data_IF_617316336112
#
_entry.id   IF_617316336112
#
_cell.length_a   1.000
_cell.length_b   1.000
_cell.length_c   1.000
_cell.angle_alpha   90.00
_cell.angle_beta   90.00
_cell.angle_gamma   90.00
#
_symmetry.space_group_name_H-M   'P 1'
#
loop_
_entity.id
_entity.type
_entity.pdbx_description
1 polymer ?
#
# COMPACT_ATOMS: atom_id res chain seq x y z
N UNK A 1 -9.25 -11.56 68.66
CA UNK A 1 -8.14 -11.38 67.93
C UNK A 1 -8.17 -12.76 66.72
N UNK A 2 -8.30 -13.75 67.02
CA UNK A 2 -8.54 -14.57 65.94
C UNK A 2 -8.97 -14.72 64.70
N UNK A 3 -10.58 -14.10 64.70
CA UNK A 3 -11.26 -13.89 63.94
C UNK A 3 -10.74 -12.41 62.74
N UNK A 4 -10.13 -11.52 63.19
CA UNK A 4 -9.53 -10.34 62.45
C UNK A 4 -8.35 -11.13 61.60
N UNK A 5 -7.43 -11.78 62.24
CA UNK A 5 -6.34 -12.51 61.76
C UNK A 5 -7.34 -14.00 60.29
N UNK A 6 -8.13 -14.31 60.66
CA UNK A 6 -8.77 -15.01 59.73
C UNK A 6 -9.45 -13.92 58.57
N UNK A 7 -10.07 -12.81 58.54
CA UNK A 7 -10.26 -12.23 57.89
C UNK A 7 -9.19 -11.38 56.55
N UNK A 8 -8.28 -11.46 57.21
CA UNK A 8 -6.97 -10.93 56.64
C UNK A 8 -6.41 -11.62 55.91
N UNK A 9 -6.06 -13.31 56.47
CA UNK A 9 -5.88 -13.87 55.69
C UNK A 9 -6.74 -14.63 54.41
N UNK A 10 -8.04 -14.61 54.15
CA UNK A 10 -9.13 -14.80 53.53
C UNK A 10 -9.11 -13.66 52.51
N UNK A 11 -9.41 -12.30 53.04
CA UNK A 11 -8.86 -11.09 52.23
C UNK A 11 -7.52 -10.95 50.97
N UNK A 12 -6.45 -11.62 52.16
CA UNK A 12 -5.28 -11.55 51.44
C UNK A 12 -5.24 -12.99 50.11
N UNK A 13 -5.82 -13.83 50.31
CA UNK A 13 -5.96 -15.06 48.98
C UNK A 13 -6.98 -14.47 48.14
N UNK A 14 -7.96 -13.83 48.80
CA UNK A 14 -9.02 -13.47 47.78
C UNK A 14 -7.83 -12.93 46.75
N UNK A 15 -7.55 -11.70 47.23
CA UNK A 15 -6.96 -10.62 46.44
C UNK A 15 -5.96 -11.04 45.90
N UNK A 16 -4.97 -11.85 45.85
CA UNK A 16 -3.82 -12.47 45.83
C UNK A 16 -4.50 -13.66 44.53
N UNK A 17 -5.62 -13.53 44.75
CA UNK A 17 -6.28 -15.22 43.49
C UNK A 17 -6.60 -14.43 42.23
N UNK A 18 -7.15 -12.98 42.81
CA UNK A 18 -7.81 -12.02 41.40
C UNK A 18 -6.49 -11.48 40.81
N UNK A 19 -5.31 -11.01 41.60
CA UNK A 19 -4.05 -10.31 40.79
C UNK A 19 -3.80 -11.27 39.95
N UNK A 20 -3.73 -12.60 40.33
CA UNK A 20 -3.20 -13.84 39.72
C UNK A 20 -4.05 -14.28 38.08
N UNK A 21 -4.94 -13.86 38.06
CA UNK A 21 -6.04 -14.25 37.39
C UNK A 21 -5.86 -13.07 36.27
N UNK A 22 -5.67 -11.34 36.82
CA UNK A 22 -5.80 -10.70 35.59
C UNK A 22 -4.27 -10.54 35.29
N UNK A 23 -3.26 -10.77 36.18
CA UNK A 23 -2.08 -11.16 35.43
C UNK A 23 -1.67 -12.20 34.62
N UNK A 24 -2.29 -13.08 34.36
CA UNK A 24 -2.56 -14.38 33.48
C UNK A 24 -3.39 -13.92 32.41
N UNK A 25 -4.21 -13.32 31.79
CA UNK A 25 -5.24 -12.79 31.11
C UNK A 25 -4.82 -11.23 30.50
N UNK A 26 -3.85 -10.85 31.45
CA UNK A 26 -3.09 -9.19 30.41
C UNK A 26 -2.22 -9.86 30.39
N UNK A 27 -2.04 -10.75 29.97
CA UNK A 27 0.03 -11.54 28.88
C UNK A 27 -0.84 -12.90 27.80
N UNK A 28 -2.02 -13.52 28.61
CA UNK A 28 -2.63 -14.87 27.76
C UNK A 28 -4.01 -15.02 27.24
N UNK A 29 -4.24 -15.63 26.14
CA UNK A 29 -4.04 -15.63 25.22
C UNK A 29 -3.13 -14.54 24.86
N UNK A 30 -1.65 -14.92 24.00
CA UNK A 30 -1.04 -13.79 22.76
C UNK A 30 -2.17 -13.76 21.56
N UNK A 31 -2.31 -12.47 21.68
CA UNK A 31 -3.54 -12.20 19.87
C UNK A 31 -2.72 -11.65 18.81
N UNK A 32 -2.48 -12.77 17.68
CA UNK A 32 -1.96 -12.45 16.99
C UNK A 32 -2.78 -11.88 16.00
N UNK A 33 -2.55 -11.20 14.86
CA UNK A 33 -3.32 -10.65 13.84
C UNK A 33 -2.62 -11.88 12.84
N UNK A 34 -1.79 -12.03 12.69
CA UNK A 34 -0.91 -13.22 11.38
C UNK A 34 -0.66 -14.61 11.83
N UNK A 35 -1.09 -15.50 11.02
CA UNK A 35 -0.37 -16.97 11.32
C UNK A 35 1.15 -16.77 11.47
N UNK A 36 1.71 -17.84 12.10
CA UNK A 36 3.02 -18.13 12.31
C UNK A 36 4.21 -18.14 11.25
N UNK A 37 3.68 -19.22 10.45
CA UNK A 37 4.86 -18.85 9.03
C UNK A 37 4.46 -18.27 8.05
N UNK A 38 3.88 -17.13 8.06
CA UNK A 38 3.71 -15.39 7.53
C UNK A 38 4.07 -14.47 7.69
N UNK A 39 4.77 -14.18 6.20
CA UNK A 39 4.78 -12.17 6.39
C UNK A 39 4.02 -11.52 5.82
N UNK A 40 3.90 -10.15 5.81
CA UNK A 40 2.80 -9.37 5.53
C UNK A 40 3.81 -8.20 4.34
N UNK A 41 3.28 -8.33 3.05
CA UNK A 41 3.75 -8.01 1.79
C UNK A 41 2.88 -6.94 2.02
N UNK A 42 3.22 -5.29 1.60
CA UNK A 42 2.27 -4.36 1.35
C UNK A 42 2.85 -3.60 0.42
N UNK A 43 2.02 -3.52 -0.65
CA UNK A 43 1.92 -2.50 -1.76
C UNK A 43 1.34 -1.03 -1.64
N UNK A 44 2.45 0.03 -1.46
CA UNK A 44 1.79 0.89 -0.90
C UNK A 44 2.50 2.63 -1.42
N UNK A 45 2.17 3.06 -2.33
CA UNK A 45 2.24 4.33 -2.90
C UNK A 45 1.00 5.45 -3.15
N UNK A 46 1.48 6.41 -3.46
CA UNK A 46 0.82 7.08 -4.19
C UNK A 46 1.29 8.15 -5.62
N UNK A 47 1.13 7.73 -6.68
CA UNK A 47 1.67 8.07 -7.79
C UNK A 47 0.38 8.68 -9.01
N UNK A 48 0.79 9.96 -9.99
CA UNK A 48 0.00 10.53 -10.36
C UNK A 48 0.39 10.00 -11.71
N UNK A 49 -0.51 9.57 -12.97
CA UNK A 49 -0.01 9.16 -14.12
C UNK A 49 0.19 10.34 -14.76
N UNK A 50 0.87 10.51 -15.94
CA UNK A 50 1.49 11.14 -16.62
C UNK A 50 0.51 11.76 -17.65
N UNK A 51 0.10 12.92 -17.17
CA UNK A 51 -0.83 13.29 -17.72
C UNK A 51 -0.68 14.12 -19.38
N UNK A 52 0.72 13.79 -20.09
CA UNK A 52 0.49 13.94 -21.39
C UNK A 52 0.22 12.78 -22.35
N UNK A 53 -0.31 11.95 -21.68
CA UNK A 53 -1.29 11.01 -22.10
C UNK A 53 -2.63 11.22 -22.69
N UNK A 54 -3.19 12.56 -21.75
CA UNK A 54 -5.05 12.99 -22.25
C UNK A 54 -4.54 14.53 -22.80
N UNK A 55 -3.41 14.78 -23.72
CA UNK A 55 -3.13 15.43 -24.61
C UNK A 55 -2.88 15.42 -25.83
N UNK A 56 -3.65 16.64 -26.56
CA UNK A 56 -3.48 16.28 -28.17
C UNK A 56 -3.25 17.80 -28.61
N UNK A 57 -2.73 17.53 -29.95
CA UNK A 57 -2.30 18.84 -30.46
C UNK A 57 -3.42 19.70 -31.05
N UNK A 58 -3.54 20.98 -31.38
CA UNK A 58 -4.75 21.45 -31.46
C UNK A 58 -4.81 21.76 -33.12
N UNK A 59 -5.73 21.93 -34.12
CA UNK A 59 -5.22 22.21 -35.17
C UNK A 59 -5.10 23.30 -35.69
N UNK A 60 -4.72 23.92 -37.17
CA UNK A 60 -3.77 25.00 -37.32
C UNK A 60 -5.49 26.17 -37.23
N UNK A 61 -6.47 25.34 -37.86
CA UNK A 61 -7.71 26.27 -37.62
C UNK A 61 -8.31 26.83 -35.92
N UNK A 62 -8.07 25.57 -34.99
CA UNK A 62 -7.97 26.10 -33.57
C UNK A 62 -6.85 26.92 -33.14
N UNK A 63 -5.88 27.20 -33.28
CA UNK A 63 -5.18 27.92 -33.18
C UNK A 63 -5.50 29.39 -33.84
N UNK A 64 -6.00 29.16 -35.00
CA UNK A 64 -6.36 30.91 -35.78
C UNK A 64 -7.27 31.33 -34.99
N UNK A 65 -8.06 30.48 -34.59
CA UNK A 65 -9.59 31.50 -33.53
C UNK A 65 -8.95 31.84 -32.47
N UNK A 66 -7.64 31.59 -32.01
CA UNK A 66 -7.27 32.01 -30.50
C UNK A 66 -6.30 33.42 -30.97
N UNK A 67 -6.79 34.31 -29.73
CA UNK A 67 -5.32 35.28 -30.49
C UNK A 67 -4.01 34.92 -29.54
N UNK A 68 -2.98 35.89 -30.64
CA UNK A 68 -2.04 35.38 -31.06
C UNK A 68 -1.22 35.09 -29.40
N UNK A 69 -0.95 35.67 -28.40
CA UNK A 69 -0.68 35.57 -27.15
C UNK A 69 -0.85 34.17 -26.45
N UNK A 70 -2.74 33.46 -26.89
CA UNK A 70 -3.12 32.64 -26.42
C UNK A 70 -2.92 31.15 -27.19
N UNK A 71 -2.34 30.83 -28.33
CA UNK A 71 -1.99 29.96 -29.27
C UNK A 71 -1.39 28.97 -28.71
N UNK A 72 -1.49 27.86 -27.33
CA UNK A 72 -0.97 26.99 -26.69
C UNK A 72 -1.28 25.59 -27.67
N UNK A 73 0.21 25.19 -28.54
CA UNK A 73 -0.20 23.46 -29.42
C UNK A 73 -0.36 23.18 -28.91
N UNK A 74 -0.67 22.30 -27.58
CA UNK A 74 -1.53 21.39 -27.22
C UNK A 74 -2.32 21.72 -26.09
N UNK A 75 -3.83 20.96 -26.30
CA UNK A 75 -4.52 20.88 -24.98
C UNK A 75 -4.67 19.34 -24.24
N UNK A 76 -4.80 19.61 -22.99
CA UNK A 76 -4.67 18.15 -22.06
C UNK A 76 -5.84 18.25 -21.19
N UNK A 77 -6.60 17.00 -20.81
CA UNK A 77 -7.10 16.96 -20.58
C UNK A 77 -6.93 17.24 -18.84
N UNK A 78 -8.12 18.13 -18.12
CA UNK A 78 -7.97 18.31 -16.87
C UNK A 78 -8.00 17.27 -15.94
N UNK A 79 -8.53 16.15 -16.32
CA UNK A 79 -8.31 14.58 -15.13
C UNK A 79 -6.98 14.11 -15.54
N UNK A 80 -6.64 13.50 -14.49
CA UNK A 80 -5.30 12.38 -14.97
C UNK A 80 -5.47 11.26 -15.32
N UNK A 81 -5.10 10.96 -16.49
CA UNK A 81 -5.51 9.28 -16.36
C UNK A 81 -5.22 8.41 -15.30
N UNK A 82 -5.51 6.99 -15.34
CA UNK A 82 -5.71 6.19 -14.36
C UNK A 82 -4.04 5.05 -14.70
N UNK A 83 -3.35 4.94 -13.46
CA UNK A 83 -2.39 4.01 -13.34
C UNK A 83 -3.29 2.41 -13.58
N UNK A 84 -2.01 1.79 -14.40
CA UNK A 84 -2.13 0.40 -14.21
C UNK A 84 -1.12 -0.46 -13.09
N UNK A 85 -1.22 -1.10 -12.49
CA UNK A 85 -0.31 -1.68 -11.84
C UNK A 85 -0.28 -3.43 -11.63
N UNK A 86 0.77 -3.89 -11.28
CA UNK A 86 0.76 -5.40 -11.07
C UNK A 86 1.61 -5.84 -10.63
N UNK A 87 1.61 -6.70 -9.80
CA UNK A 87 2.39 -6.97 -8.33
C UNK A 87 2.32 -8.36 -8.80
N UNK A 88 3.54 -9.56 -9.33
CA UNK A 88 3.92 -10.76 -9.47
C UNK A 88 4.72 -11.65 -8.02
N UNK A 89 4.49 -12.51 -7.31
CA UNK A 89 5.38 -13.11 -6.58
C UNK A 89 5.93 -14.62 -7.23
N UNK A 90 7.22 -14.76 -7.17
CA UNK A 90 7.60 -16.18 -7.89
C UNK A 90 6.93 -16.43 -8.98
N UNK A 91 6.62 -15.43 -9.82
CA UNK A 91 6.34 -15.53 -11.11
C UNK A 91 4.73 -15.82 -11.84
N UNK A 92 4.27 -15.34 -10.57
CA UNK A 92 2.74 -15.78 -10.47
C UNK A 92 2.70 -13.94 -10.53
N UNK A 93 0.94 -13.70 -11.31
CA UNK A 93 0.80 -12.97 -11.18
C UNK A 93 -0.33 -12.54 -10.06
N UNK A 94 -0.38 -11.99 -8.66
CA UNK A 94 -1.57 -12.03 -7.64
C UNK A 94 -2.02 -10.82 -7.38
N UNK A 95 -2.04 -9.47 -8.04
CA UNK A 95 -2.28 -8.20 -7.95
C UNK A 95 -2.34 -7.60 -9.12
N UNK A 96 -3.41 -6.93 -9.76
CA UNK A 96 -3.62 -6.36 -11.05
C UNK A 96 -4.26 -5.31 -10.39
N UNK A 97 -4.42 -4.12 -11.15
CA UNK A 97 -5.35 -3.03 -10.86
C UNK A 97 -5.28 -2.09 -11.87
N UNK A 98 -6.29 -1.47 -12.60
CA UNK A 98 -6.64 0.14 -12.63
C UNK A 98 -6.92 0.66 -11.85
N UNK A 99 -5.97 1.56 -11.41
CA UNK A 99 -6.14 2.89 -10.44
C UNK A 99 -6.58 3.66 -10.97
N UNK A 100 -7.87 4.06 -10.53
CA UNK A 100 -8.49 6.03 -11.24
C UNK A 100 -7.78 6.94 -9.97
N UNK A 101 -7.34 8.26 -10.58
CA UNK A 101 -7.29 9.33 -10.19
C UNK A 101 -8.09 9.56 -8.88
N UNK A 102 -7.70 10.57 -8.32
CA UNK A 102 -8.44 10.61 -6.94
C UNK A 102 -9.12 12.16 -7.19
N UNK A 103 -9.89 12.52 -6.13
CA UNK A 103 -10.47 14.18 -5.94
C UNK A 103 -11.89 13.97 -6.73
N UNK A 104 -12.57 14.57 -6.83
CA UNK A 104 -13.95 14.91 -7.21
C UNK A 104 -13.67 15.15 -8.98
N UNK A 105 -12.62 16.37 -9.11
CA UNK A 105 -12.34 16.83 -10.43
C UNK A 105 -11.71 15.37 -11.15
N UNK A 106 -10.97 14.64 -10.42
CA UNK A 106 -10.39 13.75 -10.95
C UNK A 106 -8.66 14.25 -11.55
N UNK A 107 -8.12 15.14 -10.36
CA UNK A 107 -6.73 15.55 -10.89
C UNK A 107 -5.69 15.58 -9.90
N UNK A 108 -6.18 14.47 -8.76
CA UNK A 108 -5.73 14.31 -7.45
C UNK A 108 -4.90 12.89 -7.90
N UNK A 109 -4.05 12.57 -7.28
CA UNK A 109 -2.91 11.35 -7.77
C UNK A 109 -3.88 9.54 -7.36
N UNK A 110 -3.51 8.82 -7.84
CA UNK A 110 -3.86 7.62 -7.86
C UNK A 110 -3.31 6.94 -6.51
N UNK A 111 -4.05 6.29 -5.83
CA UNK A 111 -3.78 5.78 -4.36
C UNK A 111 -3.79 4.74 -4.16
N UNK A 112 -2.45 3.71 -4.38
CA UNK A 112 -2.25 1.71 -3.99
C UNK A 112 -1.73 1.51 -2.72
N UNK A 113 -2.48 0.74 -2.35
CA UNK A 113 -2.77 -0.07 -1.01
C UNK A 113 -3.39 -1.66 -0.97
N UNK A 114 -2.62 -1.96 -1.01
CA UNK A 114 -2.34 -3.72 -0.95
C UNK A 114 -1.59 -4.53 -0.08
N UNK A 115 -2.37 -5.92 0.59
CA UNK A 115 -1.91 -6.40 1.57
C UNK A 115 -1.71 -7.86 1.56
N UNK A 116 -0.67 -8.69 1.35
CA UNK A 116 -0.95 -10.20 0.68
C UNK A 116 0.03 -10.82 1.99
N UNK A 117 -0.56 -11.74 2.73
CA UNK A 117 0.08 -12.51 3.59
C UNK A 117 0.80 -13.55 2.37
N UNK A 118 2.12 -13.46 2.66
CA UNK A 118 3.55 -14.68 2.18
C UNK A 118 3.60 -15.64 2.84
N UNK A 119 3.64 -16.73 2.50
CA UNK A 119 4.82 -17.78 3.52
C UNK A 119 6.21 -17.19 3.80
N UNK A 120 6.87 -17.79 5.01
CA UNK A 120 8.17 -17.29 5.02
C UNK A 120 8.75 -17.58 4.22
N UNK A 121 10.40 -16.96 4.12
CA UNK A 121 11.70 -17.28 3.14
C UNK A 121 11.61 -16.48 1.83
N UNK A 122 12.31 -17.24 1.47
CA UNK A 122 13.02 -16.34 -0.06
C UNK A 122 11.58 -16.06 -1.38
N UNK A 123 11.39 -15.38 -1.51
CA UNK A 123 10.58 -14.77 -2.59
C UNK A 123 11.26 -13.83 -3.58
N UNK A 124 10.61 -14.50 -5.25
CA UNK A 124 10.94 -13.40 -6.29
C UNK A 124 9.74 -12.49 -6.25
N UNK A 125 9.68 -10.93 -6.06
CA UNK A 125 9.14 -10.26 -6.17
C UNK A 125 9.07 -9.05 -7.30
N UNK A 126 8.07 -9.14 -8.37
CA UNK A 126 8.25 -8.35 -9.51
C UNK A 126 7.34 -7.18 -9.42
N UNK A 127 7.53 -6.11 -8.99
CA UNK A 127 6.28 -4.49 -9.31
C UNK A 127 6.33 -4.44 -10.47
N UNK A 128 5.17 -4.28 -11.46
CA UNK A 128 5.29 -3.14 -12.75
C UNK A 128 4.07 -2.15 -12.81
N UNK A 129 4.69 -0.97 -13.27
CA UNK A 129 3.42 0.21 -13.39
C UNK A 129 3.69 0.76 -14.87
N UNK A 130 2.40 0.91 -15.47
CA UNK A 130 1.93 1.22 -16.37
C UNK A 130 1.58 3.12 -15.65
N UNK A 131 2.28 4.50 -16.25
CA UNK A 131 1.27 5.42 -15.61
C UNK A 131 1.02 5.96 -16.84
N UNK A 132 1.39 6.09 -18.10
CA UNK A 132 0.86 6.21 -19.21
C UNK A 132 0.26 5.50 -19.74
N UNK A 133 -1.52 5.57 -20.12
CA UNK A 133 -2.08 4.65 -20.67
C UNK A 133 -1.89 4.81 -22.33
N UNK A 134 -1.42 5.76 -22.63
CA UNK A 134 -1.03 6.08 -24.11
C UNK A 134 0.10 5.06 -24.62
N UNK A 135 1.07 4.69 -23.62
CA UNK A 135 2.27 3.49 -24.24
C UNK A 135 1.80 2.46 -24.23
N UNK A 136 2.51 1.66 -25.11
CA UNK A 136 2.04 -0.14 -24.78
C UNK A 136 3.87 -0.68 -23.41
N UNK A 137 2.91 -1.43 -22.82
CA UNK A 137 3.78 -1.72 -21.69
C UNK A 137 4.16 -1.04 -20.50
N UNK A 138 4.89 -1.68 -19.67
CA UNK A 138 4.94 -1.04 -18.43
C UNK A 138 6.36 0.26 -18.40
N UNK A 139 6.04 1.00 -17.93
CA UNK A 139 6.88 2.58 -17.69
C UNK A 139 7.58 1.95 -16.27
N UNK A 140 7.26 1.63 -15.60
CA UNK A 140 8.55 1.27 -14.48
C UNK A 140 7.83 0.01 -14.06
N UNK A 141 9.25 -1.21 -14.14
CA UNK A 141 9.29 -2.35 -13.37
C UNK A 141 10.59 -3.01 -12.43
N UNK A 142 10.52 -3.29 -11.79
CA UNK A 142 11.63 -3.52 -10.44
C UNK A 142 10.99 -5.03 -9.79
N UNK A 143 12.22 -6.06 -10.57
CA UNK A 143 12.00 -7.02 -9.56
C UNK A 143 13.62 -7.37 -8.24
N UNK A 144 12.78 -7.85 -7.72
CA UNK A 144 13.78 -8.32 -5.74
C UNK A 144 13.48 -9.43 -5.36
N UNK A 145 14.75 -10.12 -5.51
CA UNK A 145 14.46 -10.95 -4.30
C UNK A 145 14.32 -10.54 -2.75
N UNK A 146 13.56 -10.73 -1.95
CA UNK A 146 13.22 -10.63 -0.30
C UNK A 146 13.33 -12.44 -0.07
N UNK A 147 14.11 -11.56 1.51
CA UNK A 147 13.84 -13.09 2.45
C UNK A 147 12.79 -12.50 3.91
N UNK A 148 11.74 -13.08 3.63
CA UNK A 148 10.70 -12.48 4.56
C UNK A 148 10.76 -13.60 5.82
N UNK A 149 10.54 -12.81 7.26
CA UNK A 149 10.79 -13.16 8.27
C UNK A 149 9.53 -13.82 8.71
N UNK A 150 9.13 -14.46 9.66
CA UNK A 150 7.87 -14.79 10.63
C UNK A 150 7.49 -13.29 11.38
N UNK A 151 6.19 -13.08 11.10
CA UNK A 151 5.26 -11.42 12.04
C UNK A 151 6.15 -10.31 11.21
N UNK A 152 6.70 -10.63 10.13
CA UNK A 152 7.48 -9.20 9.20
C UNK A 152 6.55 -8.53 8.35
N UNK A 153 6.38 -7.14 8.44
CA UNK A 153 5.69 -6.31 7.68
C UNK A 153 7.04 -5.57 6.40
N UNK A 154 6.73 -6.42 4.91
CA UNK A 154 7.68 -5.63 4.48
C UNK A 154 6.80 -4.51 3.13
N UNK A 155 7.77 -3.69 3.01
CA UNK A 155 6.61 -2.60 2.19
C UNK A 155 7.37 -2.10 0.69
N UNK A 156 6.61 -2.28 0.00
CA UNK A 156 7.35 -1.77 -1.57
C UNK A 156 6.33 -0.31 -1.66
N UNK A 157 7.38 0.86 -1.80
CA UNK A 157 6.96 2.01 -1.84
C UNK A 157 7.20 2.39 -3.44
N UNK A 158 6.78 3.69 -4.01
CA UNK A 158 7.07 4.11 -5.60
C UNK A 158 7.28 5.40 -5.13
N UNK A 159 8.66 6.01 -6.18
CA UNK A 159 8.66 7.73 -6.31
C UNK A 159 9.46 7.41 -7.24
N UNK A 160 8.77 8.75 -8.28
CA UNK A 160 9.33 8.90 -9.60
C UNK A 160 10.85 9.24 -9.98
N UNK A 161 11.19 9.73 -8.92
CA UNK A 161 12.92 10.03 -8.51
C UNK A 161 13.84 8.87 -8.58
N UNK A 162 13.33 7.47 -7.46
CA UNK A 162 13.97 6.33 -7.57
C UNK A 162 13.39 5.25 -7.72
N UNK A 163 12.36 5.05 -8.47
CA UNK A 163 11.68 4.23 -8.74
C UNK A 163 11.07 3.10 -7.52
N UNK A 164 10.81 1.84 -7.35
CA UNK A 164 10.22 0.82 -6.38
C UNK A 164 11.25 0.69 -5.42
N UNK A 165 11.02 1.13 -4.16
CA UNK A 165 11.95 1.08 -2.98
C UNK A 165 11.50 0.01 -2.41
N UNK A 166 11.99 -1.45 -2.00
CA UNK A 166 11.75 -2.13 -1.11
C UNK A 166 12.39 -2.04 0.13
N UNK A 167 11.57 -2.05 1.60
CA UNK A 167 11.82 -2.03 3.09
C UNK A 167 11.25 -3.23 3.70
#
# INVERSE_FOLDING_TARGET
>A
MKSRIHHLILGGLVTMALTAVVAYYASSPQWRDMPEDTALLRLSFTHSGDRSATCRDRTAEELAKLPPNMRAKQICDRRRPPIYVELAVDGKTIYTVEQPPSGLAGSGPSRIYERLLLPIGNHSVTVRMRDNPATDGFDFVETRQIDLKAEQSFVIDFRTASGFTFH
#
